data_IF_641151663121
#
_entry.id   IF_641151663121
#
_cell.length_a   1.000
_cell.length_b   1.000
_cell.length_c   1.000
_cell.angle_alpha   90.00
_cell.angle_beta   90.00
_cell.angle_gamma   90.00
#
_symmetry.space_group_name_H-M   'P 1'
#
loop_
_entity.id
_entity.type
_entity.pdbx_description
1 polymer ?
#
# COMPACT_ATOMS: atom_id res chain seq x y z
N UNK A 1 -57.99 -12.75 1.59
CA UNK A 1 -57.37 -11.40 1.88
C UNK A 1 -56.07 -12.24 2.06
N UNK A 2 -55.34 -12.07 -0.07
CA UNK A 2 -54.84 -11.89 -0.70
C UNK A 2 -53.51 -10.71 0.10
N UNK A 3 -52.27 -11.01 -0.30
CA UNK A 3 -51.18 -10.45 -0.54
C UNK A 3 -49.94 -10.81 -0.83
N UNK A 4 -49.84 -10.94 -2.72
CA UNK A 4 -49.10 -11.54 -3.24
C UNK A 4 -48.06 -10.79 -3.44
N UNK A 5 -46.91 -11.25 -2.93
CA UNK A 5 -45.28 -10.33 -3.56
C UNK A 5 -44.92 -10.17 -5.16
N UNK A 6 -45.06 -8.93 -5.85
CA UNK A 6 -44.56 -8.95 -6.85
C UNK A 6 -42.65 -9.16 -7.30
N UNK A 7 -42.56 -10.23 -7.32
CA UNK A 7 -41.02 -10.41 -7.95
C UNK A 7 -40.38 -8.44 -8.46
N UNK A 8 -39.26 -8.08 -8.67
CA UNK A 8 -38.26 -7.42 -9.42
C UNK A 8 -38.07 -7.84 -10.73
N UNK A 9 -38.85 -7.71 -11.24
CA UNK A 9 -38.76 -7.62 -13.31
C UNK A 9 -37.05 -6.67 -13.50
N UNK A 10 -36.07 -7.82 -13.70
CA UNK A 10 -35.26 -7.62 -14.34
C UNK A 10 -35.15 -7.11 -15.57
N UNK A 11 -35.35 -5.34 -15.76
CA UNK A 11 -35.70 -4.74 -17.39
C UNK A 11 -34.71 -5.42 -18.50
N UNK A 12 -35.42 -6.19 -19.58
CA UNK A 12 -34.36 -6.70 -20.56
C UNK A 12 -33.94 -5.99 -21.24
N UNK A 13 -34.32 -4.70 -21.31
CA UNK A 13 -34.12 -3.09 -22.25
C UNK A 13 -32.99 -3.03 -22.29
N UNK A 14 -32.38 -2.85 -21.11
CA UNK A 14 -30.93 -2.36 -20.88
C UNK A 14 -30.25 -3.27 -21.16
N UNK A 15 -30.14 -4.46 -21.13
CA UNK A 15 -28.99 -5.74 -21.26
C UNK A 15 -28.83 -6.10 -22.99
N UNK A 16 -30.34 -5.61 -23.82
CA UNK A 16 -30.01 -5.57 -25.51
C UNK A 16 -29.26 -4.48 -25.59
N UNK A 17 -29.34 -3.30 -24.84
CA UNK A 17 -28.25 -2.02 -25.50
C UNK A 17 -27.00 -2.36 -25.63
N UNK A 18 -26.47 -3.01 -24.71
CA UNK A 18 -25.17 -3.61 -24.66
C UNK A 18 -24.27 -4.46 -25.86
N UNK A 19 -25.10 -5.50 -25.49
CA UNK A 19 -24.97 -6.90 -26.68
C UNK A 19 -25.26 -5.98 -27.96
N UNK A 20 -25.92 -4.77 -28.48
CA UNK A 20 -25.79 -4.26 -29.44
C UNK A 20 -25.34 -3.04 -29.77
N UNK A 21 -24.90 -2.49 -29.25
CA UNK A 21 -23.05 -1.58 -29.18
C UNK A 21 -22.10 -2.76 -29.42
N UNK A 22 -21.90 -3.87 -28.55
CA UNK A 22 -20.34 -4.75 -29.08
C UNK A 22 -20.47 -5.46 -30.20
N UNK A 23 -21.85 -5.64 -30.95
CA UNK A 23 -22.25 -6.54 -32.28
C UNK A 23 -21.67 -5.52 -33.35
N UNK A 24 -22.84 -4.52 -33.01
CA UNK A 24 -22.13 -3.06 -33.97
C UNK A 24 -21.01 -2.98 -34.07
N UNK A 25 -20.09 -2.47 -33.30
CA UNK A 25 -18.38 -2.39 -33.02
C UNK A 25 -17.86 -3.63 -33.59
N UNK A 26 -17.94 -4.72 -33.41
CA UNK A 26 -17.37 -5.97 -34.33
C UNK A 26 -17.97 -5.99 -35.49
N UNK A 27 -19.37 -5.66 -35.97
CA UNK A 27 -19.51 -5.64 -37.77
C UNK A 27 -18.56 -4.73 -38.11
N UNK A 28 -18.38 -3.52 -37.20
CA UNK A 28 -17.99 -2.08 -38.22
C UNK A 28 -16.18 -2.74 -38.20
N UNK A 29 -15.30 -3.33 -36.92
CA UNK A 29 -14.57 -3.89 -37.06
C UNK A 29 -14.15 -4.61 -38.36
N UNK A 30 -15.07 -5.91 -38.48
CA UNK A 30 -15.38 -6.73 -39.23
C UNK A 30 -15.36 -6.20 -40.73
N UNK A 31 -16.21 -5.12 -41.33
CA UNK A 31 -16.56 -4.53 -42.68
C UNK A 31 -15.07 -3.45 -42.76
N UNK A 32 -15.01 -2.86 -41.59
CA UNK A 32 -13.14 -2.22 -42.04
C UNK A 32 -12.01 -2.95 -42.52
N UNK A 33 -12.09 -4.42 -41.55
CA UNK A 33 -10.91 -5.59 -41.79
C UNK A 33 -11.46 -6.34 -43.44
N UNK A 34 -12.48 -6.35 -43.64
CA UNK A 34 -12.67 -7.10 -45.27
C UNK A 34 -12.53 -5.68 -46.20
N UNK A 35 -12.90 -4.76 -45.96
CA UNK A 35 -12.97 -3.66 -46.98
C UNK A 35 -10.89 -2.99 -47.19
N UNK A 36 -10.22 -2.91 -45.64
CA UNK A 36 -9.04 -2.81 -45.78
C UNK A 36 -8.25 -4.07 -46.87
N UNK A 37 -8.33 -5.75 -46.67
CA UNK A 37 -8.09 -6.52 -46.78
C UNK A 37 -8.15 -6.38 -48.81
N UNK A 38 -9.51 -6.07 -49.33
CA UNK A 38 -9.74 -5.99 -50.53
C UNK A 38 -8.56 -4.82 -51.42
N UNK A 39 -8.42 -3.90 -50.46
CA UNK A 39 -7.74 -2.74 -51.28
C UNK A 39 -6.31 -3.15 -51.43
N UNK A 40 -6.10 -3.93 -50.56
CA UNK A 40 -3.96 -4.82 -50.43
C UNK A 40 -4.11 -5.27 -51.66
N UNK A 41 -5.12 -5.57 -52.20
CA UNK A 41 -4.89 -6.80 -53.39
C UNK A 41 -4.69 -6.30 -54.57
N UNK A 42 -3.90 -4.63 -54.76
CA UNK A 42 -3.93 -3.99 -55.60
C UNK A 42 -2.45 -3.36 -56.13
N UNK A 43 -1.54 -3.92 -55.25
CA UNK A 43 -0.16 -3.57 -54.96
C UNK A 43 0.89 -4.17 -54.11
N UNK A 44 1.84 -4.70 -54.43
CA UNK A 44 3.17 -5.43 -53.72
C UNK A 44 3.47 -4.27 -52.47
N UNK A 45 3.21 -3.12 -52.72
CA UNK A 45 3.36 -2.34 -51.52
C UNK A 45 2.74 -2.23 -50.14
N UNK A 46 1.46 -2.77 -50.87
CA UNK A 46 0.01 -2.81 -49.55
C UNK A 46 0.62 -3.98 -48.90
N UNK A 47 1.52 -5.00 -49.23
CA UNK A 47 1.66 -6.72 -48.94
C UNK A 47 2.68 -6.54 -48.20
N UNK A 48 3.88 -5.95 -48.66
CA UNK A 48 5.09 -5.79 -47.62
C UNK A 48 4.98 -4.52 -46.76
N UNK A 49 3.96 -3.73 -46.51
CA UNK A 49 4.00 -2.99 -45.46
C UNK A 49 2.48 -3.70 -44.67
N UNK A 50 2.17 -4.79 -44.71
CA UNK A 50 1.36 -5.57 -43.91
C UNK A 50 2.24 -6.59 -43.32
N UNK A 51 3.40 -7.00 -44.21
CA UNK A 51 4.33 -8.17 -43.68
C UNK A 51 5.54 -7.71 -42.61
N UNK A 52 5.67 -6.36 -42.69
CA UNK A 52 6.24 -5.32 -41.95
C UNK A 52 5.88 -5.08 -40.98
N UNK A 53 4.56 -4.63 -40.98
CA UNK A 53 3.45 -4.53 -39.87
C UNK A 53 3.50 -6.22 -39.03
N UNK A 54 2.97 -7.08 -39.36
CA UNK A 54 3.19 -7.99 -38.53
C UNK A 54 3.67 -8.63 -37.97
N UNK A 55 5.08 -8.27 -39.11
CA UNK A 55 6.63 -9.12 -38.07
C UNK A 55 7.21 -7.85 -36.83
N UNK A 56 6.76 -6.44 -36.65
CA UNK A 56 6.69 -5.69 -35.73
C UNK A 56 5.40 -5.83 -34.75
N UNK A 57 4.64 -6.61 -34.97
CA UNK A 57 3.97 -6.87 -34.17
C UNK A 57 4.12 -7.52 -33.20
N UNK A 58 4.90 -8.81 -33.27
CA UNK A 58 5.44 -9.83 -32.48
C UNK A 58 6.44 -8.89 -31.23
N UNK A 59 7.49 -8.76 -31.16
CA UNK A 59 7.95 -7.53 -30.26
C UNK A 59 7.44 -6.97 -29.53
N UNK A 60 6.66 -6.14 -30.17
CA UNK A 60 5.27 -5.20 -29.49
C UNK A 60 4.54 -5.82 -28.31
N UNK A 61 3.73 -7.38 -28.87
CA UNK A 61 3.40 -8.08 -28.25
C UNK A 61 4.30 -8.67 -27.09
N UNK A 62 5.30 -9.25 -27.45
CA UNK A 62 6.15 -9.89 -26.20
C UNK A 62 6.38 -8.12 -25.25
N UNK A 63 6.91 -7.01 -25.61
CA UNK A 63 7.09 -5.83 -24.65
C UNK A 63 5.57 -5.70 -24.24
N UNK A 64 3.90 -5.75 -24.82
CA UNK A 64 2.89 -5.66 -24.00
C UNK A 64 3.16 -6.76 -22.69
N UNK A 65 3.31 -7.86 -22.92
CA UNK A 65 3.15 -9.11 -21.76
C UNK A 65 4.34 -9.09 -20.84
N UNK A 66 5.85 -8.50 -21.38
CA UNK A 66 7.14 -8.05 -20.31
C UNK A 66 6.68 -6.86 -19.19
N UNK A 67 5.49 -5.77 -19.85
CA UNK A 67 4.79 -4.60 -19.23
C UNK A 67 4.08 -5.11 -18.43
N UNK A 68 2.89 -6.26 -18.63
CA UNK A 68 1.88 -6.84 -17.67
C UNK A 68 2.57 -7.02 -16.57
N UNK A 69 3.56 -8.53 -16.79
CA UNK A 69 4.18 -9.17 -15.80
C UNK A 69 4.58 -7.71 -15.05
N UNK A 70 5.67 -7.05 -15.52
CA UNK A 70 6.63 -6.14 -14.63
C UNK A 70 5.61 -5.58 -13.76
N UNK A 71 4.11 -5.04 -14.11
CA UNK A 71 3.34 -4.35 -13.06
C UNK A 71 2.82 -5.38 -12.29
N UNK A 72 2.29 -6.69 -12.59
CA UNK A 72 2.42 -7.11 -11.63
C UNK A 72 2.96 -8.11 -10.29
N UNK A 73 4.10 -8.05 -10.96
CA UNK A 73 5.60 -8.22 -9.78
C UNK A 73 5.69 -6.47 -8.78
N UNK A 74 5.42 -5.56 -9.45
CA UNK A 74 5.38 -4.05 -9.05
C UNK A 74 4.30 -4.15 -7.72
N UNK A 75 3.41 -4.76 -7.90
CA UNK A 75 2.14 -4.16 -7.68
C UNK A 75 2.39 -5.17 -6.02
N UNK A 76 2.78 -6.77 -6.72
CA UNK A 76 3.08 -7.63 -5.00
C UNK A 76 4.35 -6.96 -4.57
N UNK A 77 5.23 -6.53 -5.26
CA UNK A 77 6.45 -5.57 -4.08
C UNK A 77 6.24 -4.20 -3.61
N UNK A 78 5.42 -4.05 -3.85
CA UNK A 78 4.29 -2.93 -2.80
C UNK A 78 3.52 -3.21 -1.80
N UNK A 79 2.88 -3.79 -2.35
CA UNK A 79 2.12 -4.90 -0.90
C UNK A 79 3.04 -5.52 0.22
N UNK A 80 4.33 -6.51 0.02
CA UNK A 80 4.98 -7.01 0.42
C UNK A 80 5.77 -5.57 1.28
N UNK A 81 6.19 -4.24 0.40
CA UNK A 81 7.11 -3.44 1.74
C UNK A 81 6.43 -3.28 2.56
N UNK A 82 4.69 -2.65 2.16
CA UNK A 82 3.74 -2.26 3.38
C UNK A 82 3.62 -3.04 4.27
N UNK A 83 3.56 -5.01 4.22
CA UNK A 83 3.40 -5.63 5.13
C UNK A 83 4.64 -5.78 5.64
N UNK A 84 5.75 -5.64 5.23
CA UNK A 84 7.35 -5.72 6.08
C UNK A 84 7.50 -4.81 6.86
N UNK A 85 6.83 -3.26 6.45
CA UNK A 85 7.18 -2.29 7.63
C UNK A 85 5.99 -2.50 8.32
N UNK A 86 5.35 -3.21 8.33
CA UNK A 86 4.15 -2.94 9.30
C UNK A 86 4.57 -4.33 10.22
N UNK A 87 5.04 -5.48 10.13
CA UNK A 87 5.68 -6.50 10.85
C UNK A 87 7.13 -5.39 11.59
N UNK A 88 7.91 -5.05 10.84
CA UNK A 88 8.65 -4.29 11.41
C UNK A 88 8.43 -3.27 12.69
N UNK A 89 7.62 -2.54 12.04
CA UNK A 89 6.75 -1.74 13.12
C UNK A 89 6.19 -2.47 14.35
N UNK A 90 5.68 -2.80 14.00
CA UNK A 90 4.60 -3.86 14.92
C UNK A 90 5.34 -4.68 16.13
N UNK A 91 6.55 -5.01 14.95
CA UNK A 91 7.59 -5.66 16.39
C UNK A 91 7.95 -4.75 17.72
N UNK A 92 8.34 -3.27 16.95
CA UNK A 92 8.86 -2.51 18.11
C UNK A 92 7.64 -2.25 19.03
N UNK A 93 6.32 -1.91 18.64
CA UNK A 93 5.16 -1.87 19.68
C UNK A 93 5.43 -2.94 20.59
N UNK A 94 5.04 -4.12 19.96
CA UNK A 94 5.21 -5.28 21.02
C UNK A 94 6.41 -5.49 21.92
N UNK A 95 7.58 -5.02 21.31
CA UNK A 95 8.72 -5.10 22.07
C UNK A 95 8.71 -3.80 22.96
N UNK A 96 8.03 -2.58 23.34
CA UNK A 96 8.02 -1.24 24.09
C UNK A 96 6.94 -2.24 25.09
N UNK A 97 5.62 -2.47 24.34
CA UNK A 97 5.06 -3.00 25.30
C UNK A 97 5.49 -3.92 26.08
N UNK A 98 6.06 -5.40 25.97
CA UNK A 98 6.95 -6.21 26.65
C UNK A 98 7.75 -5.41 27.86
N UNK A 99 8.57 -4.42 26.73
CA UNK A 99 9.76 -4.27 28.28
C UNK A 99 9.15 -3.41 29.45
N UNK A 100 7.91 -2.76 29.04
CA UNK A 100 7.24 -1.74 30.20
C UNK A 100 6.38 -2.46 30.78
N UNK A 101 5.93 -3.52 30.31
CA UNK A 101 4.45 -4.19 30.83
C UNK A 101 5.81 -5.52 31.80
N UNK A 102 6.93 -5.59 31.78
CA UNK A 102 8.12 -6.36 32.97
C UNK A 102 8.64 -5.58 33.76
N UNK A 103 8.80 -3.84 33.56
CA UNK A 103 9.08 -2.99 34.38
C UNK A 103 8.05 -2.92 35.13
N UNK A 104 7.08 -3.03 35.02
CA UNK A 104 5.64 -2.73 35.99
C UNK A 104 5.59 -3.56 36.36
N UNK A 105 5.90 -4.88 36.11
CA UNK A 105 5.96 -6.31 37.34
C UNK A 105 6.77 -6.35 37.91
N UNK A 106 8.07 -6.07 37.59
CA UNK A 106 8.63 -5.66 38.60
C UNK A 106 8.65 -4.67 39.78
N UNK A 107 8.34 -3.64 39.82
CA UNK A 107 7.70 -2.79 40.68
C UNK A 107 6.74 -3.27 41.38
N UNK A 108 5.49 -3.77 40.93
CA UNK A 108 4.78 -4.84 41.43
C UNK A 108 4.58 -6.04 42.54
N UNK A 109 6.12 -6.56 41.68
CA UNK A 109 6.66 -7.76 43.32
C UNK A 109 7.65 -6.89 43.74
N UNK A 110 7.80 -5.99 43.93
CA UNK A 110 8.69 -4.86 44.91
C UNK A 110 7.77 -4.62 45.64
N UNK A 111 6.06 -4.12 45.58
CA UNK A 111 5.64 -3.28 46.33
C UNK A 111 4.90 -4.55 47.03
N UNK A 112 4.47 -5.59 46.15
CA UNK A 112 3.50 -6.85 46.47
C UNK A 112 4.06 -7.52 48.13
N UNK A 113 5.91 -7.79 48.35
CA UNK A 113 6.44 -7.40 49.09
C UNK A 113 6.25 -6.56 50.34
N UNK A 114 6.42 -5.38 50.07
CA UNK A 114 5.91 -4.27 51.08
C UNK A 114 4.39 -4.21 51.63
N UNK A 115 3.39 -4.67 50.37
CA UNK A 115 1.87 -4.75 51.09
C UNK A 115 1.90 -5.34 52.12
N UNK A 116 2.61 -6.64 52.07
CA UNK A 116 1.87 -7.97 52.77
C UNK A 116 2.34 -7.71 54.20
N UNK A 117 3.61 -6.82 54.45
CA UNK A 117 3.92 -6.27 55.62
C UNK A 117 2.77 -5.78 56.46
N UNK A 118 2.03 -4.52 55.62
CA UNK A 118 1.11 -4.00 56.40
C UNK A 118 -0.34 -4.45 56.20
N UNK A 119 -0.88 -5.37 55.59
CA UNK A 119 -2.50 -5.88 55.74
C UNK A 119 -2.63 -6.86 56.46
N UNK A 120 -1.91 -7.95 56.89
CA UNK A 120 -2.10 -8.15 58.69
C UNK A 120 -2.84 -7.19 59.68
N UNK A 121 -2.72 -6.29 59.48
CA UNK A 121 -3.70 -5.47 60.66
C UNK A 121 -4.12 -4.20 60.32
N UNK A 122 -5.41 -3.94 59.91
CA UNK A 122 -6.00 -2.58 59.56
C UNK A 122 -6.05 -1.71 61.01
N UNK A 123 -6.08 -2.41 62.20
CA UNK A 123 -6.27 -1.37 63.70
C UNK A 123 -4.23 -1.41 64.26
N UNK A 124 -3.34 -1.91 63.39
CA UNK A 124 -1.67 -1.47 64.30
C UNK A 124 -1.46 -0.30 63.55
N UNK A 125 -1.22 0.99 64.20
CA UNK A 125 -0.39 1.98 64.14
C UNK A 125 -0.10 2.75 63.17
N UNK A 126 -0.93 3.07 62.94
CA UNK A 126 -1.26 4.66 62.34
C UNK A 126 0.10 5.44 62.29
N UNK A 127 1.22 5.78 62.88
CA UNK A 127 1.68 6.64 63.62
C UNK A 127 3.24 6.30 63.47
N UNK A 128 3.85 5.34 62.89
CA UNK A 128 5.40 5.76 62.89
C UNK A 128 5.94 4.69 62.26
N UNK A 129 5.26 3.49 61.87
CA UNK A 129 5.66 1.78 61.44
C UNK A 129 5.38 2.27 60.31
N UNK A 130 4.07 3.29 59.18
CA UNK A 130 2.95 3.29 58.70
C UNK A 130 4.17 4.33 57.61
N UNK A 131 4.69 5.14 58.55
CA UNK A 131 5.09 6.33 57.54
C UNK A 131 6.67 5.72 57.03
N UNK A 132 7.46 4.79 57.81
CA UNK A 132 8.74 4.63 57.01
C UNK A 132 8.21 3.50 56.23
N UNK A 133 7.91 2.78 56.13
CA UNK A 133 6.64 2.01 54.57
C UNK A 133 6.38 2.63 53.52
N UNK A 134 5.41 3.97 54.30
CA UNK A 134 5.18 4.74 53.11
C UNK A 134 6.16 5.37 52.02
N UNK A 135 7.33 6.00 53.10
CA UNK A 135 8.56 6.78 52.49
C UNK A 135 9.73 5.82 51.54
N UNK A 136 9.25 3.99 52.20
CA UNK A 136 10.10 3.62 50.97
C UNK A 136 9.13 3.15 49.63
N UNK A 137 7.92 2.85 49.93
CA UNK A 137 7.00 2.80 48.53
C UNK A 137 7.27 3.50 47.96
N UNK A 138 6.95 4.91 48.35
CA UNK A 138 6.95 6.28 47.67
C UNK A 138 8.75 6.92 46.85
N UNK A 139 9.22 6.10 47.55
CA UNK A 139 11.04 6.53 47.02
C UNK A 139 11.05 4.97 45.76
N UNK A 140 10.13 3.66 46.28
CA UNK A 140 10.28 2.74 45.22
C UNK A 140 9.51 3.21 43.72
N UNK A 141 8.59 3.93 43.70
CA UNK A 141 7.83 4.56 42.86
C UNK A 141 8.45 5.87 42.26
N UNK A 142 9.20 6.58 42.88
CA UNK A 142 9.87 7.62 42.06
C UNK A 142 11.10 6.96 41.45
N UNK A 143 11.74 5.91 42.38
CA UNK A 143 12.85 5.46 41.35
C UNK A 143 12.64 4.86 40.58
N UNK A 144 11.46 4.30 40.19
CA UNK A 144 10.81 3.76 38.84
C UNK A 144 10.53 4.81 37.73
N UNK A 145 9.93 6.11 38.12
CA UNK A 145 9.93 7.22 36.83
C UNK A 145 11.24 7.87 36.52
N UNK A 146 12.13 7.96 37.45
CA UNK A 146 13.50 8.40 37.61
C UNK A 146 13.84 7.28 36.61
N UNK A 147 14.02 6.19 36.21
CA UNK A 147 15.10 5.11 36.04
C UNK A 147 13.99 5.00 34.33
N UNK A 148 11.98 5.17 33.99
CA UNK A 148 12.29 5.25 33.17
C UNK A 148 11.56 5.72 32.66
N UNK A 149 11.99 6.72 31.83
CA UNK A 149 11.80 7.98 31.34
C UNK A 149 10.33 8.06 30.77
N UNK A 150 9.51 7.53 30.13
CA UNK A 150 8.69 6.58 29.88
C UNK A 150 7.00 7.16 30.91
N UNK A 151 7.54 7.31 32.04
CA UNK A 151 6.44 6.80 32.79
C UNK A 151 6.36 8.30 33.11
N UNK A 152 5.14 8.95 33.51
CA UNK A 152 4.93 10.53 34.14
C UNK A 152 3.92 10.35 35.37
N UNK A 153 3.89 9.35 35.55
CA UNK A 153 3.10 8.95 37.20
C UNK A 153 2.89 7.61 36.88
N UNK A 154 3.53 6.75 38.19
CA UNK A 154 3.24 5.57 38.59
C UNK A 154 2.68 5.39 40.08
N UNK A 155 1.89 4.40 40.47
CA UNK A 155 1.23 4.26 41.73
C UNK A 155 0.82 2.41 41.74
N UNK A 156 0.49 2.47 42.79
CA UNK A 156 -0.35 1.33 43.42
C UNK A 156 -1.78 1.52 43.49
N UNK A 157 -2.53 0.48 43.33
CA UNK A 157 -4.02 0.65 43.58
C UNK A 157 -4.10 -0.88 44.59
N UNK A 158 -4.75 -0.59 45.64
CA UNK A 158 -5.24 -1.48 46.87
C UNK A 158 -6.76 -2.22 45.95
N UNK A 159 -7.19 -3.33 46.53
CA UNK A 159 -8.38 -4.38 46.35
C UNK A 159 -9.55 -3.24 46.65
N UNK A 160 -9.42 -2.05 47.21
CA UNK A 160 -10.40 -1.00 47.38
C UNK A 160 -10.62 -0.22 46.39
N UNK A 161 -9.91 -0.46 45.44
CA UNK A 161 -9.52 0.98 44.03
C UNK A 161 -9.07 2.14 44.40
N UNK A 162 -8.61 2.32 45.68
CA UNK A 162 -7.55 3.71 46.05
C UNK A 162 -6.17 3.01 46.48
N UNK A 163 -5.48 4.16 45.35
CA UNK A 163 -4.21 4.71 45.16
C UNK A 163 -3.64 4.08 46.94
N UNK A 164 -2.30 3.37 46.96
CA UNK A 164 -1.83 3.23 48.12
C UNK A 164 -0.34 3.37 48.11
N UNK A 165 -0.15 3.50 46.70
CA UNK A 165 1.37 4.76 46.68
C UNK A 165 1.22 5.35 45.94
N UNK A 166 1.98 6.47 45.71
CA UNK A 166 2.41 7.29 44.38
C UNK A 166 3.99 8.19 44.30
N UNK A 167 4.24 7.93 42.81
CA UNK A 167 5.89 8.63 42.26
C UNK A 167 5.65 10.36 42.92
N UNK A 168 4.88 10.86 42.91
CA UNK A 168 4.62 12.36 43.06
C UNK A 168 4.78 12.67 44.25
N UNK A 169 5.05 11.68 45.31
CA UNK A 169 5.23 12.16 46.78
C UNK A 169 3.28 12.88 47.17
N UNK A 170 2.46 12.67 46.35
CA UNK A 170 1.21 13.36 47.16
C UNK A 170 0.56 12.31 47.99
N UNK A 171 0.25 12.54 49.27
CA UNK A 171 -0.48 11.99 50.49
C UNK A 171 -1.72 11.18 49.82
N UNK A 172 -1.65 9.66 49.76
CA UNK A 172 -2.43 8.79 49.67
C UNK A 172 -4.26 8.70 50.49
N UNK A 173 -3.77 9.40 51.80
CA UNK A 173 -4.47 9.93 52.59
C UNK A 173 -4.49 11.37 52.54
N UNK A 174 -6.52 11.94 53.21
CA UNK A 174 -6.68 13.26 53.46
C UNK A 174 -6.40 13.80 54.46
N UNK A 175 -6.12 14.49 55.29
CA UNK A 175 -5.93 15.49 56.65
C UNK A 175 -6.89 14.67 58.24
N UNK A 176 -7.92 14.27 57.14
CA UNK A 176 -8.65 13.42 58.17
C UNK A 176 -9.13 11.91 58.11
N UNK A 177 -7.95 11.23 57.40
CA UNK A 177 -7.74 10.05 57.24
C UNK A 177 -8.46 9.01 56.39
N UNK A 178 -9.22 10.07 55.42
CA UNK A 178 -10.19 9.26 54.34
C UNK A 178 -9.30 9.07 53.31
N UNK A 179 -9.13 7.74 52.41
CA UNK A 179 -8.48 7.75 51.40
C UNK A 179 -8.78 8.79 50.04
N UNK A 180 -7.55 8.99 49.63
CA UNK A 180 -7.67 10.08 48.32
C UNK A 180 -7.18 9.30 46.90
N UNK A 181 -7.75 9.74 46.11
CA UNK A 181 -7.55 9.43 44.71
C UNK A 181 -8.07 7.93 44.30
N UNK A 182 -9.46 7.93 43.87
CA UNK A 182 -9.74 6.46 43.58
C UNK A 182 -9.61 6.19 42.42
N UNK A 183 -9.11 4.89 41.68
CA UNK A 183 -8.71 4.89 40.32
C UNK A 183 -9.84 3.29 40.38
N UNK A 184 -10.38 2.91 40.85
CA UNK A 184 -11.06 1.62 41.07
C UNK A 184 -12.26 1.25 39.95
N UNK A 185 -13.05 2.43 39.35
CA UNK A 185 -13.64 2.60 38.25
C UNK A 185 -12.71 2.98 36.97
N UNK A 186 -11.39 3.00 36.89
CA UNK A 186 -11.33 3.06 35.36
C UNK A 186 -10.93 1.82 35.00
N UNK A 187 -11.27 1.57 33.77
CA UNK A 187 -11.18 0.16 32.74
C UNK A 187 -9.92 0.48 32.94
N UNK A 188 -8.74 0.20 32.83
CA UNK A 188 -7.35 -0.48 33.20
C UNK A 188 -6.86 -0.96 34.23
N UNK A 189 -7.37 -0.45 35.40
CA UNK A 189 -7.36 -1.17 36.87
C UNK A 189 -8.34 -2.47 36.92
N UNK A 190 -9.95 -2.19 36.64
CA UNK A 190 -11.02 -3.28 36.31
C UNK A 190 -10.17 -4.63 35.45
N UNK A 191 -9.95 -4.19 34.37
CA UNK A 191 -9.09 -5.14 33.42
C UNK A 191 -8.67 -6.54 34.40
N UNK A 192 -7.63 -5.53 35.62
CA UNK A 192 -6.19 -6.53 36.43
C UNK A 192 -7.55 -6.84 37.72
N UNK A 193 -8.63 -6.16 38.04
CA UNK A 193 -8.88 -6.67 39.43
C UNK A 193 -9.79 -7.66 39.16
N UNK A 194 -10.24 -7.94 37.83
CA UNK A 194 -11.64 -8.25 37.46
C UNK A 194 -10.58 -9.98 37.13
N UNK A 195 -9.39 -10.11 37.14
CA UNK A 195 -8.49 -10.82 36.12
C UNK A 195 -8.83 -11.40 34.68
N UNK A 196 -9.36 -10.44 34.26
CA UNK A 196 -9.32 -10.32 32.81
C UNK A 196 -8.30 -10.43 32.17
N UNK A 197 -7.23 -9.68 32.52
CA UNK A 197 -6.04 -9.77 32.13
C UNK A 197 -4.47 -9.24 33.03
N UNK A 198 -3.74 -9.54 32.35
CA UNK A 198 -2.36 -9.60 32.93
C UNK A 198 -1.76 -7.96 32.53
N UNK A 199 -2.31 -7.25 31.90
CA UNK A 199 -2.09 -6.21 31.48
C UNK A 199 -3.17 -5.36 30.91
N UNK A 200 -3.41 -4.79 31.86
CA UNK A 200 -4.69 -4.04 31.77
C UNK A 200 -4.08 -2.46 30.82
N UNK A 201 -4.93 -2.09 29.81
CA UNK A 201 -4.89 -0.48 28.98
C UNK A 201 -5.86 0.59 29.10
N UNK A 202 -4.93 1.92 28.95
CA UNK A 202 -6.82 2.51 28.49
C UNK A 202 -5.89 3.62 27.81
N UNK A 203 -6.77 4.45 26.56
CA UNK A 203 -5.96 5.81 26.39
C UNK A 203 -7.05 6.84 26.78
N UNK A 204 -7.11 7.90 27.80
CA UNK A 204 -7.50 8.61 28.43
C UNK A 204 -6.99 9.71 28.51
N UNK A 205 -7.69 11.10 28.50
CA UNK A 205 -7.20 12.29 28.80
C UNK A 205 -6.68 12.27 30.55
N UNK A 206 -5.45 13.03 30.50
CA UNK A 206 -4.90 12.60 32.11
C UNK A 206 -5.23 13.59 32.86
N UNK A 207 -6.59 13.46 33.97
CA UNK A 207 -7.06 14.65 34.92
C UNK A 207 -5.18 15.56 35.54
N UNK A 208 -4.54 14.85 35.69
CA UNK A 208 -3.23 15.80 36.22
C UNK A 208 -2.70 16.27 35.31
N UNK A 209 -3.20 16.37 33.75
CA UNK A 209 -1.84 17.23 32.46
C UNK A 209 -3.03 17.56 31.51
N UNK A 210 -4.16 17.41 31.38
CA UNK A 210 -5.27 17.74 30.50
C UNK A 210 -5.02 17.38 29.19
N UNK A 211 -3.95 16.41 29.01
CA UNK A 211 -3.47 16.07 27.76
C UNK A 211 -3.74 14.31 27.90
N UNK A 212 -3.59 13.47 26.36
CA UNK A 212 -3.87 12.18 25.78
C UNK A 212 -2.82 11.77 26.74
N UNK A 213 -3.13 10.56 27.82
CA UNK A 213 -1.95 9.83 27.98
C UNK A 213 -2.39 8.20 27.90
N UNK A 214 -1.87 7.30 27.81
CA UNK A 214 -1.90 6.14 27.81
C UNK A 214 -1.58 5.17 29.17
N UNK A 215 -2.45 4.93 30.24
CA UNK A 215 -1.90 3.74 31.07
C UNK A 215 -1.99 2.89 31.31
N UNK A 216 -0.79 2.19 31.32
CA UNK A 216 -0.57 0.60 31.42
C UNK A 216 -0.73 -0.31 33.02
N UNK A 217 -1.62 -1.20 33.50
CA UNK A 217 -1.56 -1.86 34.54
C UNK A 217 -1.33 -2.99 34.46
N UNK A 218 -0.80 -3.71 35.50
CA UNK A 218 -0.03 -5.48 35.88
C UNK A 218 -0.83 -5.30 37.64
N UNK A 219 -0.91 -6.93 37.55
CA UNK A 219 -1.65 -7.51 38.75
C UNK A 219 -0.55 -7.03 39.81
N UNK A 220 -0.72 -6.76 40.90
CA UNK A 220 0.56 -6.49 42.53
C UNK A 220 -0.16 -8.20 42.75
N UNK A 221 0.67 -9.37 42.54
CA UNK A 221 0.26 -10.59 43.00
C UNK A 221 1.46 -11.15 44.58
N UNK A 222 0.46 -11.75 45.27
CA UNK A 222 0.92 -12.21 46.38
C UNK A 222 0.93 -13.69 46.57
N UNK A 223 1.62 -15.02 46.63
CA UNK A 223 1.19 -16.46 46.44
C UNK A 223 0.14 -16.17 45.48
N UNK A 224 0.12 -15.88 44.40
CA UNK A 224 -0.95 -16.25 43.18
C UNK A 224 -2.18 -15.45 43.24
N UNK A 225 -2.51 -14.79 44.71
CA UNK A 225 -3.73 -14.06 44.68
C UNK A 225 -3.44 -12.91 44.18
N UNK A 226 -4.45 -11.97 43.50
CA UNK A 226 -4.27 -10.79 43.50
C UNK A 226 -4.76 -9.61 44.81
N UNK A 227 -3.39 -9.16 44.91
CA UNK A 227 -3.72 -8.10 45.87
C UNK A 227 -3.85 -6.54 45.50
N UNK A 228 -3.98 -6.35 44.26
CA UNK A 228 -3.81 -4.63 43.73
C UNK A 228 -3.97 -4.86 42.53
N UNK A 229 -3.49 -3.81 42.28
CA UNK A 229 -2.85 -3.34 40.64
C UNK A 229 -1.66 -2.57 40.56
N UNK A 230 -0.76 -2.12 39.89
CA UNK A 230 0.39 -1.51 39.46
C UNK A 230 0.02 -0.91 38.72
N UNK A 231 0.17 0.65 38.43
CA UNK A 231 0.08 1.21 37.17
C UNK A 231 0.79 2.41 36.73
N UNK A 232 0.72 3.04 35.54
CA UNK A 232 2.19 3.83 35.29
C UNK A 232 0.78 4.61 33.90
N UNK A 233 0.93 5.70 34.20
CA UNK A 233 0.42 6.34 32.84
C UNK A 233 1.53 7.73 32.10
N UNK A 234 1.31 8.00 30.80
CA UNK A 234 2.52 8.31 30.02
C UNK A 234 1.75 8.95 28.90
N UNK A 235 2.31 10.19 28.46
CA UNK A 235 2.35 10.60 27.32
C UNK A 235 2.20 9.88 26.30
N UNK A 236 2.09 10.60 25.22
CA UNK A 236 1.67 9.34 23.66
C UNK A 236 3.01 9.72 23.16
N UNK A 237 3.68 10.43 23.84
CA UNK A 237 5.36 10.49 22.53
C UNK A 237 6.05 9.37 23.49
N UNK A 238 6.12 8.71 24.40
CA UNK A 238 6.86 7.58 24.22
C UNK A 238 6.88 6.18 23.75
N UNK A 239 5.47 6.25 23.37
CA UNK A 239 5.22 4.90 22.23
C UNK A 239 5.32 5.48 20.63
N UNK A 240 4.95 6.67 20.68
CA UNK A 240 5.31 7.29 19.69
C UNK A 240 6.92 7.12 18.95
N UNK A 241 7.61 6.71 19.56
CA UNK A 241 8.90 6.60 19.12
C UNK A 241 8.88 5.21 18.74
N UNK A 242 8.19 4.58 19.00
CA UNK A 242 8.41 3.05 18.69
C UNK A 242 7.53 2.95 17.14
N UNK A 243 7.20 3.53 16.65
CA UNK A 243 6.03 3.81 15.43
C UNK A 243 6.95 4.64 14.89
N UNK A 244 7.80 5.40 14.73
CA UNK A 244 8.75 6.11 14.00
C UNK A 244 9.87 5.68 13.54
N UNK A 245 10.25 4.83 14.11
CA UNK A 245 11.37 3.99 13.72
C UNK A 245 12.09 3.44 12.04
N UNK A 246 10.59 3.08 11.80
CA UNK A 246 10.55 2.02 10.21
C UNK A 246 10.03 2.81 9.39
N UNK A 247 10.33 3.39 8.82
CA UNK A 247 9.73 4.85 7.76
C UNK A 247 9.73 3.95 6.72
N UNK A 248 8.36 3.89 5.81
CA UNK A 248 8.06 3.46 4.16
C UNK A 248 8.13 4.75 2.90
N UNK A 249 9.19 4.65 2.61
CA UNK A 249 9.90 5.27 1.54
C UNK A 249 9.76 7.03 2.10
N UNK A 250 9.57 7.98 1.32
CA UNK A 250 9.83 9.31 2.28
C UNK A 250 8.33 10.27 2.57
N UNK A 251 7.26 9.50 2.18
CA UNK A 251 6.15 10.14 2.54
C UNK A 251 5.37 8.93 3.64
N UNK A 252 6.14 7.89 4.26
CA UNK A 252 5.79 6.81 5.03
C UNK A 252 5.05 7.36 6.51
N UNK A 253 4.24 6.87 6.93
CA UNK A 253 3.70 7.60 8.61
C UNK A 253 3.32 5.93 9.15
N UNK A 254 3.75 5.62 10.13
CA UNK A 254 2.83 4.74 10.60
C UNK A 254 1.79 5.25 11.99
N UNK A 255 0.98 4.60 12.39
CA UNK A 255 -0.70 5.31 12.91
C UNK A 255 -0.52 3.88 13.96
N UNK A 256 -1.03 4.03 14.96
CA UNK A 256 -0.73 3.11 16.06
C UNK A 256 -2.42 3.31 16.63
N UNK A 257 -3.43 2.69 16.53
CA UNK A 257 -4.92 3.05 17.30
C UNK A 257 -5.37 2.10 18.09
N UNK A 258 -5.55 2.36 19.13
CA UNK A 258 -6.72 1.40 19.92
C UNK A 258 -7.82 0.75 19.47
N UNK A 259 -8.65 -0.07 20.05
CA UNK A 259 -9.72 -0.79 19.91
C UNK A 259 -10.95 -0.24 19.30
N UNK A 260 -10.77 1.22 20.07
CA UNK A 260 -11.98 2.13 19.33
C UNK A 260 -11.78 3.34 18.50
N UNK A 261 -10.00 2.96 17.71
CA UNK A 261 -9.96 3.60 16.62
C UNK A 261 -9.04 4.88 17.10
N UNK A 262 -9.09 5.10 18.60
CA UNK A 262 -8.32 6.16 18.91
C UNK A 262 -6.47 6.36 18.33
N UNK A 263 -6.07 7.54 18.13
CA UNK A 263 -4.90 7.66 18.32
C UNK A 263 -3.80 7.11 19.25
N UNK A 264 -3.30 6.23 19.22
CA UNK A 264 -2.23 5.50 20.33
C UNK A 264 -0.90 6.59 20.20
N UNK A 265 -0.25 6.48 18.87
CA UNK A 265 0.85 7.01 18.13
C UNK A 265 0.52 7.53 16.89
N UNK A 266 1.68 7.99 16.46
CA UNK A 266 1.32 8.77 15.18
C UNK A 266 2.81 8.81 14.46
N UNK A 267 3.28 8.23 13.38
CA UNK A 267 4.87 8.56 13.20
C UNK A 267 5.09 9.88 12.40
N UNK A 268 4.54 11.11 12.44
CA UNK A 268 4.40 12.60 12.04
C UNK A 268 4.03 13.20 13.41
N UNK A 269 4.29 14.49 13.48
CA UNK A 269 4.21 15.75 14.63
C UNK A 269 2.46 15.25 14.85
N UNK A 270 2.45 14.41 16.29
CA UNK A 270 1.70 14.44 16.94
C UNK A 270 1.03 16.11 17.45
N UNK A 271 -0.22 16.67 16.73
CA UNK A 271 -0.76 17.58 17.70
C UNK A 271 -0.60 17.69 18.76
N UNK A 272 -0.07 18.23 19.34
CA UNK A 272 -0.59 18.70 21.37
C UNK A 272 -2.13 18.97 20.99
N UNK A 273 -2.83 18.36 20.41
CA UNK A 273 -4.34 18.08 21.00
C UNK A 273 -4.86 17.48 22.53
N UNK A 274 -5.29 18.56 23.06
CA UNK A 274 -6.24 18.26 24.44
C UNK A 274 -6.94 16.97 24.47
N UNK A 275 -7.84 17.14 22.59
CA UNK A 275 -8.23 16.11 22.62
C UNK A 275 -8.24 14.62 21.89
N UNK A 276 -8.16 13.35 22.38
CA UNK A 276 -7.98 12.12 21.67
C UNK A 276 -8.40 12.17 20.27
N UNK A 277 -7.68 11.80 19.20
CA UNK A 277 -7.47 12.11 17.62
C UNK A 277 -8.07 10.55 17.40
N UNK A 278 -9.87 10.63 16.90
CA UNK A 278 -10.64 9.53 16.49
C UNK A 278 -10.64 9.16 14.87
N UNK A 279 -9.69 7.91 14.72
CA UNK A 279 -9.67 7.54 13.10
C UNK A 279 -11.11 6.17 12.37
N UNK A 280 -12.14 6.30 13.48
CA UNK A 280 -13.26 5.69 13.36
C UNK A 280 -13.57 6.02 11.53
N UNK A 281 -13.93 7.34 11.58
CA UNK A 281 -13.58 6.97 9.92
C UNK A 281 -12.49 6.87 8.71
N UNK A 282 -11.88 6.55 9.32
CA UNK A 282 -9.94 6.33 8.23
C UNK A 282 -10.77 5.19 7.15
N UNK A 283 -11.03 5.17 6.49
CA UNK A 283 -11.72 4.15 5.23
C UNK A 283 -10.75 2.84 5.37
N UNK A 284 -9.33 2.68 5.41
CA UNK A 284 -8.74 1.59 5.84
C UNK A 284 -9.18 0.79 7.04
N UNK A 285 -9.66 1.25 8.01
CA UNK A 285 -10.52 0.50 9.36
C UNK A 285 -11.61 0.08 8.99
N UNK A 286 -12.18 0.03 8.23
CA UNK A 286 -13.94 0.01 7.49
C UNK A 286 -13.95 -1.55 7.22
N UNK A 287 -12.86 -1.19 6.05
CA UNK A 287 -12.66 -2.69 5.46
C UNK A 287 -12.26 -4.16 6.12
N UNK A 288 -13.34 -4.96 5.55
CA UNK A 288 -12.97 -6.09 6.06
C UNK A 288 -11.55 -7.07 5.95
N UNK A 289 -11.10 -6.48 4.92
CA UNK A 289 -9.85 -6.93 4.16
C UNK A 289 -8.50 -6.12 4.95
N UNK A 290 -8.40 -6.50 6.02
CA UNK A 290 -7.16 -6.00 6.87
C UNK A 290 -6.13 -7.05 6.35
N UNK A 291 -4.66 -6.05 6.20
CA UNK A 291 -3.36 -6.88 5.72
C UNK A 291 -3.52 -6.84 4.07
N UNK A 292 -4.48 -5.65 3.81
CA UNK A 292 -4.32 -5.64 2.16
C UNK A 292 -4.25 -4.05 1.65
N UNK A 293 -3.00 -3.59 0.98
CA UNK A 293 -2.82 -2.56 0.76
C UNK A 293 -4.30 -1.83 -0.46
N UNK A 294 -5.04 -0.84 0.70
CA UNK A 294 -5.88 -0.14 0.21
C UNK A 294 -5.72 1.42 0.02
N UNK A 295 -6.05 1.72 -1.08
CA UNK A 295 -6.10 3.33 -1.86
C UNK A 295 -7.39 3.85 -1.44
N UNK A 296 -7.49 5.20 -0.90
CA UNK A 296 -8.59 5.99 -0.43
C UNK A 296 -8.08 7.60 -0.61
N UNK A 297 -9.07 8.49 -0.72
CA UNK A 297 -8.58 9.79 -0.46
C UNK A 297 -8.68 10.31 0.71
N UNK A 298 -7.92 10.81 1.24
CA UNK A 298 -8.08 11.12 3.22
C UNK A 298 -7.28 12.32 3.33
N UNK A 299 -7.86 13.33 3.57
CA UNK A 299 -7.64 14.52 4.09
C UNK A 299 -7.43 15.39 3.15
N UNK A 300 -7.86 15.36 2.10
CA UNK A 300 -7.36 15.59 0.41
C UNK A 300 -6.66 15.64 -0.49
N UNK A 301 -5.52 14.07 0.32
CA UNK A 301 -4.41 13.18 -0.19
C UNK A 301 -4.93 11.97 -0.90
N UNK A 302 -4.33 11.27 -1.68
CA UNK A 302 -4.48 10.53 -1.96
C UNK A 302 -3.63 9.01 -1.50
N UNK A 303 -3.83 8.11 -0.32
CA UNK A 303 -3.16 7.65 0.22
C UNK A 303 -3.63 6.17 0.12
N UNK A 304 -2.21 5.18 -0.17
CA UNK A 304 -2.36 3.97 0.55
C UNK A 304 -2.18 3.82 1.52
N UNK A 305 -3.01 2.95 2.18
CA UNK A 305 -2.68 2.27 3.61
C UNK A 305 -3.33 0.67 3.86
N UNK A 306 -2.35 0.44 4.30
CA UNK A 306 -2.04 -0.95 4.91
C UNK A 306 -2.12 -1.20 6.65
N UNK A 307 -3.21 -2.16 6.93
CA UNK A 307 -3.78 -2.16 8.26
C UNK A 307 -3.38 -3.61 8.67
N UNK A 308 -2.39 -3.69 10.28
CA UNK A 308 -2.52 -4.71 10.68
C UNK A 308 -2.64 -5.08 12.06
N UNK A 309 -3.53 -5.40 12.66
CA UNK A 309 -3.51 -5.81 14.05
C UNK A 309 -1.88 -6.41 14.79
N UNK A 310 -2.07 -5.59 15.98
CA UNK A 310 -0.42 -5.69 16.88
C UNK A 310 -0.75 -4.84 18.36
N UNK A 311 -0.07 -5.75 19.32
CA UNK A 311 0.54 -5.40 20.56
C UNK A 311 -1.12 -6.18 21.59
N UNK A 312 -1.79 -5.49 21.91
CA UNK A 312 -2.66 -5.50 22.89
C UNK A 312 -4.20 -5.73 22.10
N UNK A 313 -5.33 -6.91 22.95
CA UNK A 313 -6.22 -6.85 21.75
C UNK A 313 -6.98 -5.48 21.34
N UNK A 314 -7.54 -5.84 20.12
CA UNK A 314 -8.04 -4.55 19.54
C UNK A 314 -6.97 -3.68 18.58
N UNK A 315 -5.63 -3.54 19.17
CA UNK A 315 -4.91 -2.67 18.81
C UNK A 315 -4.94 -2.76 17.33
N UNK A 316 -4.75 -1.85 16.51
CA UNK A 316 -4.21 -1.59 15.06
C UNK A 316 -3.34 -0.83 14.42
N UNK A 317 -2.56 -1.18 14.19
CA UNK A 317 -1.20 -0.66 12.76
C UNK A 317 -1.83 -0.21 11.82
N UNK A 318 -1.38 1.14 11.12
CA UNK A 318 -1.92 1.56 9.69
C UNK A 318 -0.59 2.11 9.51
N UNK A 319 -0.02 1.78 7.79
CA UNK A 319 1.05 2.05 7.64
C UNK A 319 0.39 2.95 6.60
N UNK A 320 0.40 4.30 6.21
CA UNK A 320 0.09 4.76 4.98
C UNK A 320 1.54 5.29 4.10
N UNK A 321 0.84 5.62 3.13
CA UNK A 321 1.84 6.75 2.45
C UNK A 321 1.34 7.00 1.08
N UNK A 322 1.87 8.03 0.53
CA UNK A 322 1.18 9.16 -0.67
C UNK A 322 1.23 7.93 -1.78
N UNK A 323 0.03 7.86 -2.39
CA UNK A 323 -0.17 6.69 -3.56
C UNK A 323 0.66 7.36 -4.74
N UNK A 324 1.32 8.37 -4.68
CA UNK A 324 1.68 9.16 -5.86
C UNK A 324 3.23 8.95 -5.72
N UNK A 325 3.41 9.00 -4.28
CA UNK A 325 5.35 8.12 -4.00
C UNK A 325 5.38 6.28 -4.35
N UNK A 326 4.42 6.05 -3.93
CA UNK A 326 3.64 4.27 -3.74
C UNK A 326 4.17 3.60 -4.72
N UNK A 327 3.32 4.07 -5.73
CA UNK A 327 2.98 3.97 -7.28
C UNK A 327 4.46 4.43 -8.27
N UNK A 328 5.57 5.29 -7.60
CA UNK A 328 6.52 6.02 -8.34
C UNK A 328 7.09 4.86 -9.23
N UNK A 329 7.79 3.68 -8.36
CA UNK A 329 8.39 2.39 -9.59
C UNK A 329 7.84 2.06 -10.80
N UNK A 330 6.07 2.35 -10.21
CA UNK A 330 5.55 1.40 -11.82
C UNK A 330 5.04 2.61 -12.46
N UNK A 331 5.30 3.99 -11.84
CA UNK A 331 4.87 4.95 -13.22
C UNK A 331 6.27 5.10 -14.02
N UNK A 332 7.40 5.23 -13.51
CA UNK A 332 8.79 4.93 -13.91
C UNK A 332 8.95 3.73 -15.08
N UNK A 333 8.52 2.54 -14.50
CA UNK A 333 8.60 1.29 -15.84
C UNK A 333 7.68 1.37 -16.63
N UNK A 334 6.84 2.35 -16.40
CA UNK A 334 5.34 2.37 -17.81
C UNK A 334 6.31 3.58 -18.98
N UNK A 335 6.57 4.29 -18.28
CA UNK A 335 7.43 5.61 -19.50
C UNK A 335 8.25 4.90 -20.21
N UNK A 336 8.87 3.89 -19.93
CA UNK A 336 10.38 2.84 -20.09
C UNK A 336 9.99 2.06 -21.54
N UNK A 337 8.60 1.52 -21.17
CA UNK A 337 7.82 0.57 -21.99
C UNK A 337 7.35 1.61 -22.82
N UNK A 338 7.07 2.45 -22.88
CA UNK A 338 6.34 3.85 -23.99
C UNK A 338 7.55 3.78 -24.78
N UNK A 339 8.53 4.28 -24.12
CA UNK A 339 9.97 4.72 -25.23
C UNK A 339 9.95 3.41 -26.57
N UNK A 340 10.19 2.43 -25.51
CA UNK A 340 10.80 1.24 -26.11
C UNK A 340 9.59 0.68 -27.34
N UNK A 341 8.43 0.73 -27.09
CA UNK A 341 7.56 0.74 -27.99
C UNK A 341 7.11 1.82 -29.11
N UNK A 342 7.41 3.16 -28.47
CA UNK A 342 7.55 4.26 -29.58
C UNK A 342 9.09 3.85 -30.26
N UNK A 343 9.97 4.16 -29.88
CA UNK A 343 11.24 3.17 -30.82
C UNK A 343 11.43 2.34 -31.61
N UNK A 344 10.72 0.88 -31.25
CA UNK A 344 10.97 -0.06 -31.75
C UNK A 344 9.64 0.24 -33.46
N UNK A 345 8.17 0.97 -32.86
CA UNK A 345 7.24 1.28 -33.61
C UNK A 345 8.02 2.14 -34.71
N UNK A 346 8.75 3.20 -34.62
CA UNK A 346 9.55 4.42 -35.43
C UNK A 346 10.12 3.27 -36.16
N UNK A 347 11.25 2.82 -35.78
CA UNK A 347 11.66 1.48 -36.62
C UNK A 347 11.69 1.19 -37.47
N UNK A 348 10.13 0.45 -37.21
CA UNK A 348 9.91 -0.41 -37.99
C UNK A 348 8.98 0.73 -39.50
N UNK A 349 8.56 1.32 -38.94
CA UNK A 349 8.06 2.37 -40.26
C UNK A 349 9.04 3.14 -40.99
N UNK A 350 10.61 3.02 -40.41
CA UNK A 350 11.42 3.60 -40.67
C UNK A 350 12.16 2.33 -42.32
N UNK A 351 12.19 0.95 -41.38
CA UNK A 351 12.45 -0.11 -42.25
C UNK A 351 11.57 0.09 -43.71
N UNK A 352 10.29 0.01 -43.03
CA UNK A 352 9.01 0.08 -44.16
C UNK A 352 9.02 1.08 -45.12
N UNK A 353 9.53 2.31 -44.85
CA UNK A 353 9.46 3.44 -46.27
C UNK A 353 11.27 2.76 -46.55
N UNK A 354 11.70 2.88 -46.12
CA UNK A 354 13.26 2.21 -46.91
C UNK A 354 13.16 1.18 -47.65
N UNK A 355 12.33 -0.23 -47.74
CA UNK A 355 12.25 -1.55 -48.20
C UNK A 355 10.89 -1.00 -49.34
N UNK A 356 10.39 -0.03 -49.21
CA UNK A 356 8.88 0.55 -50.38
C UNK A 356 10.16 1.32 -51.10
N UNK A 357 10.86 2.10 -51.24
CA UNK A 357 11.55 3.04 -51.99
C UNK A 357 12.95 2.27 -52.43
N UNK A 358 13.80 1.30 -51.83
CA UNK A 358 14.89 0.52 -52.53
C UNK A 358 14.37 -0.51 -53.00
N UNK A 359 13.25 -1.19 -52.60
CA UNK A 359 12.86 -2.47 -53.53
C UNK A 359 11.51 -2.72 -54.21
N UNK A 360 10.30 -2.14 -53.44
CA UNK A 360 9.12 -2.37 -53.93
C UNK A 360 9.16 -1.37 -55.39
N UNK A 361 9.17 0.25 -55.32
CA UNK A 361 8.83 0.59 -56.46
C UNK A 361 10.02 0.86 -57.53
N UNK A 362 11.45 0.38 -57.46
CA UNK A 362 11.81 0.11 -58.93
C UNK A 362 11.33 -1.49 -59.45
N UNK A 363 11.05 -2.74 -58.67
CA UNK A 363 10.22 -3.51 -58.79
C UNK A 363 9.01 -3.43 -59.55
N UNK A 364 8.30 -2.56 -59.51
CA UNK A 364 6.87 -2.10 -59.93
C UNK A 364 6.66 -1.40 -60.92
N UNK A 365 8.52 -0.64 -61.38
CA UNK A 365 8.52 0.00 -62.90
C UNK A 365 9.19 -0.58 -63.64
N UNK A 366 10.51 -1.64 -63.05
CA UNK A 366 10.66 -2.71 -63.49
C UNK A 366 9.27 -3.92 -64.55
N UNK A 367 8.57 -3.92 -63.67
CA UNK A 367 7.36 -4.33 -64.10
C UNK A 367 6.31 -4.05 -65.10
N UNK A 368 6.01 -2.87 -64.32
CA UNK A 368 5.57 -1.91 -65.55
C UNK A 368 6.59 -1.95 -66.95
N UNK A 369 8.09 -1.79 -67.06
CA UNK A 369 8.25 -1.68 -68.34
C UNK A 369 8.04 -2.66 -69.62
N UNK A 370 8.51 -3.92 -68.23
CA UNK A 370 8.39 -5.34 -69.23
C UNK A 370 6.89 -5.41 -69.71
N UNK A 371 5.81 -4.89 -69.41
CA UNK A 371 4.42 -4.76 -69.54
C UNK A 371 4.09 -4.39 -70.47
N UNK A 372 5.05 -2.73 -70.85
CA UNK A 372 4.88 -2.51 -71.95
C UNK A 372 5.40 -2.90 -73.24
N UNK A 373 6.69 -3.11 -72.69
CA UNK A 373 7.20 -4.42 -74.20
C UNK A 373 6.46 -5.66 -74.79
N UNK A 374 5.79 -6.22 -73.84
CA UNK A 374 5.09 -7.19 -74.10
C UNK A 374 3.92 -6.53 -74.78
N UNK A 375 3.20 -4.98 -74.69
CA UNK A 375 2.15 -4.66 -75.62
C UNK A 375 2.91 -3.76 -77.06
N UNK A 376 4.21 -4.53 -77.26
CA UNK A 376 4.77 -4.01 -78.40
C UNK A 376 5.78 -2.36 -78.43
N UNK A 377 5.48 -2.01 -77.23
CA UNK A 377 6.05 -0.54 -76.79
C UNK A 377 7.65 -1.09 -76.81
N UNK A 378 8.29 -0.80 -77.59
CA UNK A 378 9.84 -1.08 -77.87
C UNK A 378 10.64 0.31 -77.21
N UNK A 379 10.63 1.59 -77.41
CA UNK A 379 11.01 3.06 -76.93
C UNK A 379 10.73 2.74 -75.40
N UNK A 380 10.93 1.61 -74.66
CA UNK A 380 10.12 2.03 -72.94
C UNK A 380 12.04 2.04 -72.42
N UNK A 381 11.85 3.14 -71.45
CA UNK A 381 12.84 3.61 -70.91
C UNK A 381 12.92 2.60 -69.60
N UNK A 382 13.76 1.73 -69.20
CA UNK A 382 13.64 0.76 -68.52
C UNK A 382 14.44 1.18 -67.33
N UNK A 383 13.88 2.15 -66.14
CA UNK A 383 14.70 2.36 -65.17
C UNK A 383 15.49 1.70 -63.80
N UNK A 384 16.50 1.92 -63.49
CA UNK A 384 16.87 1.62 -62.36
C UNK A 384 18.39 0.80 -63.22
N UNK A 385 18.89 0.94 -64.45
CA UNK A 385 19.50 0.13 -65.22
C UNK A 385 21.02 0.42 -64.30
N UNK A 386 21.74 1.34 -63.85
CA UNK A 386 22.96 1.91 -63.76
C UNK A 386 23.02 0.94 -62.09
N UNK A 387 22.23 0.51 -61.44
CA UNK A 387 21.71 -0.32 -60.00
C UNK A 387 23.27 -1.10 -60.15
N UNK A 388 24.14 -1.21 -59.04
CA UNK A 388 24.95 -2.57 -58.93
C UNK A 388 24.62 -4.08 -58.45
N UNK A 389 23.14 -4.00 -58.11
CA UNK A 389 22.66 -5.07 -57.37
C UNK A 389 21.52 -5.92 -58.26
N UNK A 390 21.20 -6.82 -57.29
CA UNK A 390 20.42 -7.88 -58.32
C UNK A 390 19.11 -7.29 -58.99
N UNK A 391 18.64 -6.06 -58.38
CA UNK A 391 17.40 -4.90 -59.15
C UNK A 391 17.88 -4.62 -60.19
N UNK A 392 19.15 -3.81 -60.23
CA UNK A 392 20.33 -2.95 -61.56
C UNK A 392 20.25 -4.66 -62.38
N UNK A 393 20.75 -5.91 -61.91
CA UNK A 393 20.80 -6.68 -63.24
C UNK A 393 19.27 -7.50 -64.16
N UNK A 394 18.72 -7.49 -63.11
CA UNK A 394 17.07 -7.44 -63.68
C UNK A 394 17.13 -6.70 -64.39
N UNK A 395 17.07 -5.68 -64.51
CA UNK A 395 17.01 -3.70 -64.83
C UNK A 395 17.23 -4.15 -66.13
N UNK A 396 18.63 -4.66 -66.69
CA UNK A 396 20.16 -5.00 -67.11
C UNK A 396 19.16 -5.85 -68.52
N UNK A 397 18.54 -7.10 -67.55
CA UNK A 397 18.12 -8.00 -68.59
C UNK A 397 16.87 -7.96 -69.22
N UNK A 398 15.99 -7.04 -68.26
CA UNK A 398 14.87 -6.84 -69.56
C UNK A 398 15.46 -5.50 -70.19
N UNK A 399 15.71 -4.50 -70.13
CA UNK A 399 16.42 -3.92 -71.62
C UNK A 399 17.32 -4.68 -72.63
N UNK A 400 17.67 -5.67 -72.21
CA UNK A 400 18.25 -6.90 -73.03
C UNK A 400 16.92 -7.60 -74.33
N UNK A 401 16.21 -7.66 -73.26
CA UNK A 401 14.75 -8.87 -73.74
C UNK A 401 14.38 -7.70 -74.46
N UNK A 402 14.12 -6.52 -74.23
CA UNK A 402 13.21 -5.36 -74.92
C UNK A 402 13.72 -5.02 -76.22
N UNK A 403 15.29 -4.68 -76.55
CA UNK A 403 16.37 -4.30 -77.72
C UNK A 403 16.51 -6.05 -78.58
N UNK A 404 16.21 -6.92 -78.10
CA UNK A 404 15.93 -8.44 -78.95
C UNK A 404 14.60 -8.61 -79.53
N UNK A 405 13.68 -8.36 -78.73
CA UNK A 405 12.89 -8.10 -79.47
C UNK A 405 11.87 -7.17 -80.79
N UNK A 406 12.81 -6.40 -80.56
CA UNK A 406 12.37 -4.57 -81.08
C UNK A 406 13.43 -5.41 -82.44
N UNK A 407 14.62 -5.99 -82.47
CA UNK A 407 15.45 -6.33 -83.37
C UNK A 407 14.50 -7.62 -84.37
N UNK A 408 13.93 -8.48 -83.52
CA UNK A 408 13.23 -9.29 -84.25
C UNK A 408 11.81 -8.92 -85.04
N UNK A 409 11.17 -7.96 -84.38
CA UNK A 409 9.90 -7.35 -84.75
C UNK A 409 10.27 -6.49 -86.66
N UNK A 410 11.83 -5.95 -86.45
CA UNK A 410 12.64 -5.10 -87.27
C UNK A 410 12.71 -6.17 -88.13
N UNK A 411 13.17 -7.35 -88.27
CA UNK A 411 13.19 -8.18 -89.09
C UNK A 411 12.44 -9.17 -90.11
N UNK A 412 11.10 -8.72 -89.39
CA UNK A 412 9.63 -9.42 -90.13
C UNK A 412 8.59 -8.79 -90.60
N UNK A 413 9.01 -7.43 -90.49
CA UNK A 413 8.28 -6.27 -91.00
C UNK A 413 8.76 -5.91 -92.57
#
# INVERSE_FOLDING_TARGET
>A
MTASNPAQATDPIAAKSTTTRITTRLAQLQWLSQHLLQDIHRGIFAQTLLVTLVVALVPSVGLLIAHQRSAALQTKALEQAFETAAIATGLQVDQWLDTNRLALQQLALQQGAASAASLDNPERTFQQTDRQTRLLQTRLFQTFVDTYHWSDLAFGVGLDGYQVARSDDKPVLKWDGVKAYFQGDRPYIQQILNGTTNLGSELLVSDATGLPALCLAVPMQQQAEIQGAVASCSGLEAIAQAVTQNQIGQTGVAILVDEQNRVIAHGGALRESEQLEDLSDYPALKTERLETPTQFTWRAQNVTAYVKPVGLEGWKLIIQQQTAEAEQPIVRARWHTVWLMGATGGLTLLLAYGFSRQLVRPLQSLTAGADAVSRGQLEVEIAGVDRQDEIGALARSVKRLAASVAIAFDELS
#
